data_IF_030441541519
#
_entry.id   IF_030441541519
#
_cell.length_a   1.000
_cell.length_b   1.000
_cell.length_c   1.000
_cell.angle_alpha   90.00
_cell.angle_beta   90.00
_cell.angle_gamma   90.00
#
_symmetry.space_group_name_H-M   'P 1'
#
loop_
_entity.id
_entity.type
_entity.pdbx_description
1 polymer ?
#
# COMPACT_ATOMS: atom_id res chain seq x y z
N UNK A 1 21.63 34.41 -45.06
CA UNK A 1 20.70 34.92 -45.96
C UNK A 1 20.43 34.52 -47.20
N UNK A 2 19.01 33.64 -47.66
CA UNK A 2 18.30 33.81 -48.87
C UNK A 2 17.18 33.54 -48.59
N UNK A 3 15.99 34.27 -48.80
CA UNK A 3 14.42 33.95 -48.58
C UNK A 3 14.15 32.69 -49.95
N UNK A 4 13.17 32.24 -49.96
CA UNK A 4 12.26 32.07 -51.32
C UNK A 4 11.03 31.41 -50.39
N UNK A 5 9.78 32.27 -50.66
CA UNK A 5 8.33 32.08 -50.28
C UNK A 5 7.95 30.86 -51.72
N UNK A 6 7.10 30.26 -51.12
CA UNK A 6 6.54 29.76 -52.60
C UNK A 6 4.75 29.36 -51.70
N UNK A 7 3.57 30.18 -52.35
CA UNK A 7 2.02 30.07 -52.22
C UNK A 7 1.69 29.47 -53.66
N UNK A 8 0.35 28.52 -53.34
CA UNK A 8 -0.18 28.15 -54.19
C UNK A 8 -0.98 26.69 -53.75
N UNK A 9 -2.38 26.21 -53.75
CA UNK A 9 -3.80 26.74 -53.50
C UNK A 9 -4.15 25.86 -52.86
N UNK A 10 -5.94 26.12 -52.65
CA UNK A 10 -6.97 25.81 -51.73
C UNK A 10 -7.87 24.60 -52.64
N UNK A 11 -8.21 23.88 -51.50
CA UNK A 11 -9.81 23.02 -51.03
C UNK A 11 -9.36 21.97 -51.80
N UNK A 12 -9.98 20.66 -51.29
CA UNK A 12 -11.16 19.79 -51.50
C UNK A 12 -11.73 19.70 -50.30
N UNK A 13 -12.97 19.92 -49.89
CA UNK A 13 -13.69 19.65 -48.58
C UNK A 13 -14.73 18.15 -49.82
N UNK A 14 -14.29 17.12 -48.67
CA UNK A 14 -15.46 15.52 -48.62
C UNK A 14 -15.72 15.72 -47.04
N UNK A 15 -17.15 16.05 -46.60
CA UNK A 15 -17.42 15.62 -45.83
C UNK A 15 -17.84 13.69 -45.46
N UNK A 16 -17.59 13.17 -44.85
CA UNK A 16 -18.44 12.19 -44.36
C UNK A 16 -18.61 12.22 -43.10
N UNK A 17 -19.68 12.31 -42.06
CA UNK A 17 -19.87 11.67 -41.20
C UNK A 17 -19.32 10.53 -40.26
N UNK A 18 -19.05 10.73 -38.68
CA UNK A 18 -18.85 9.34 -38.08
C UNK A 18 -17.94 8.90 -37.64
N UNK A 19 -17.80 8.86 -36.00
CA UNK A 19 -17.32 7.90 -35.19
C UNK A 19 -15.91 8.80 -34.52
N UNK A 20 -16.36 9.79 -33.34
CA UNK A 20 -15.20 9.33 -32.44
C UNK A 20 -14.60 8.49 -32.09
N UNK A 21 -12.82 8.32 -31.93
CA UNK A 21 -12.63 7.03 -31.39
C UNK A 21 -12.09 7.70 -29.95
N UNK A 22 -13.20 7.21 -29.11
CA UNK A 22 -12.89 7.18 -27.45
C UNK A 22 -12.23 5.78 -26.95
N UNK A 23 -10.69 5.98 -26.80
CA UNK A 23 -9.94 4.98 -26.53
C UNK A 23 -10.72 4.14 -25.77
N UNK A 24 -11.40 2.17 -26.13
CA UNK A 24 -11.72 2.40 -25.36
C UNK A 24 -10.76 1.23 -24.40
N UNK A 25 -9.40 0.88 -23.96
CA UNK A 25 -8.45 0.18 -23.96
C UNK A 25 -8.37 0.27 -22.38
N UNK A 26 -9.17 1.20 -21.80
CA UNK A 26 -8.96 1.64 -20.69
C UNK A 26 -9.63 0.95 -19.53
N UNK A 27 -11.20 0.92 -19.84
CA UNK A 27 -11.96 0.16 -19.44
C UNK A 27 -11.77 -1.27 -19.26
N UNK A 28 -11.44 -1.70 -19.98
CA UNK A 28 -11.23 -3.47 -20.39
C UNK A 28 -9.93 -3.51 -19.28
N UNK A 29 -9.12 -2.86 -19.30
CA UNK A 29 -7.84 -3.53 -18.12
C UNK A 29 -7.89 -3.00 -16.63
N UNK A 30 -9.08 -1.64 -16.62
CA UNK A 30 -9.48 -1.86 -14.84
C UNK A 30 -10.41 -2.52 -15.09
N UNK A 31 -11.53 -2.88 -15.17
CA UNK A 31 -11.97 -4.26 -15.26
C UNK A 31 -11.86 -5.30 -14.95
N UNK A 32 -10.51 -5.67 -15.75
CA UNK A 32 -9.99 -7.01 -15.78
C UNK A 32 -9.07 -7.19 -14.24
N UNK A 33 -8.06 -6.01 -13.42
CA UNK A 33 -7.55 -5.67 -12.67
C UNK A 33 -8.55 -5.66 -11.25
N UNK A 34 -9.50 -5.42 -11.50
CA UNK A 34 -10.80 -5.43 -10.91
C UNK A 34 -11.25 -6.52 -10.31
N UNK A 35 -11.29 -7.17 -11.55
CA UNK A 35 -11.79 -8.85 -11.38
C UNK A 35 -10.91 -9.71 -10.94
N UNK A 36 -9.77 -9.49 -11.83
CA UNK A 36 -8.43 -10.50 -10.70
C UNK A 36 -8.50 -10.25 -9.57
N UNK A 37 -8.64 -8.89 -8.67
CA UNK A 37 -8.45 -8.76 -7.62
C UNK A 37 -10.20 -9.53 -6.66
N UNK A 38 -11.45 -9.22 -6.90
CA UNK A 38 -12.43 -10.05 -6.42
C UNK A 38 -12.55 -11.17 -6.56
N UNK A 39 -11.72 -12.35 -7.22
CA UNK A 39 -11.60 -13.67 -7.41
C UNK A 39 -10.12 -14.14 -6.72
N UNK A 40 -9.89 -13.43 -6.00
CA UNK A 40 -8.79 -14.11 -5.58
C UNK A 40 -8.86 -15.22 -3.71
N UNK A 41 -9.11 -16.91 -4.52
CA UNK A 41 -9.34 -17.56 -2.91
C UNK A 41 -7.88 -17.16 -2.29
N UNK A 42 -7.65 -17.66 -1.16
CA UNK A 42 -6.54 -18.35 -0.76
C UNK A 42 -6.77 -19.71 -0.76
N UNK A 43 -4.96 -20.28 -1.50
CA UNK A 43 -5.02 -21.56 -1.18
C UNK A 43 -4.29 -21.55 0.06
N UNK A 44 -4.65 -22.67 0.71
CA UNK A 44 -3.87 -23.13 2.27
C UNK A 44 -3.01 -22.92 2.28
N UNK A 45 -1.58 -22.56 3.45
CA UNK A 45 -1.14 -22.17 3.78
C UNK A 45 0.40 -20.97 3.19
N UNK A 46 -0.46 -20.00 2.05
CA UNK A 46 0.13 -18.68 1.82
C UNK A 46 -0.18 -17.70 2.24
N UNK A 47 -0.37 -17.67 3.46
CA UNK A 47 -0.33 -16.78 4.14
C UNK A 47 0.65 -15.88 4.14
N UNK A 48 2.15 -16.25 4.48
CA UNK A 48 3.44 -15.50 3.96
C UNK A 48 3.49 -14.89 3.10
N UNK A 49 3.11 -15.68 1.67
CA UNK A 49 2.64 -14.48 0.51
C UNK A 49 2.44 -13.11 0.80
N UNK A 50 1.27 -13.28 1.40
CA UNK A 50 0.46 -11.70 1.65
C UNK A 50 1.34 -10.78 2.69
N UNK A 51 2.44 -11.13 3.24
CA UNK A 51 3.66 -10.38 4.10
C UNK A 51 3.79 -8.97 3.30
N UNK A 52 2.97 -7.76 4.28
CA UNK A 52 3.14 -6.38 3.26
C UNK A 52 2.06 -6.30 2.50
N UNK A 53 0.87 -7.08 2.63
CA UNK A 53 -0.03 -6.32 1.77
C UNK A 53 -1.16 -6.19 2.68
N UNK A 54 -1.80 -4.90 2.75
CA UNK A 54 -3.12 -4.56 3.14
C UNK A 54 -4.41 -5.19 2.56
N UNK A 55 -5.21 -5.93 3.24
CA UNK A 55 -6.41 -6.51 2.44
C UNK A 55 -7.87 -6.83 3.61
N UNK A 56 -8.97 -7.10 2.76
CA UNK A 56 -10.13 -6.44 3.20
C UNK A 56 -11.06 -7.55 2.45
N UNK A 57 -11.86 -7.76 3.24
CA UNK A 57 -13.45 -8.82 2.71
C UNK A 57 -14.08 -7.96 1.66
N UNK A 58 -14.68 -8.14 0.20
CA UNK A 58 -15.51 -7.38 -0.71
C UNK A 58 -16.88 -7.18 0.50
N UNK A 59 -17.10 -6.04 0.20
CA UNK A 59 -18.28 -4.88 0.66
C UNK A 59 -18.03 -4.92 2.21
N UNK A 60 -16.72 -5.39 3.06
CA UNK A 60 -16.37 -4.58 4.17
C UNK A 60 -15.46 -3.81 4.89
N UNK A 61 -15.88 -2.49 5.35
CA UNK A 61 -14.78 -1.53 5.75
C UNK A 61 -13.43 -2.06 6.26
N UNK A 62 -13.69 -3.00 6.84
CA UNK A 62 -12.22 -2.92 7.95
C UNK A 62 -10.94 -3.96 6.63
N UNK A 63 -10.31 -3.12 7.17
CA UNK A 63 -8.59 -3.47 6.78
C UNK A 63 -7.74 -3.91 7.65
N UNK A 64 -7.04 -4.97 6.94
CA UNK A 64 -6.07 -5.69 7.55
C UNK A 64 -4.66 -5.31 7.32
N UNK A 65 -3.29 -5.34 7.77
CA UNK A 65 -2.02 -5.89 7.37
C UNK A 65 -1.84 -7.24 7.70
N UNK A 66 -1.45 -7.55 6.41
CA UNK A 66 -0.75 -9.29 7.10
C UNK A 66 0.72 -9.10 7.09
N UNK A 67 0.95 -9.68 8.30
CA UNK A 67 2.34 -9.40 9.12
C UNK A 67 2.86 -10.79 9.37
N UNK A 68 3.74 -11.47 9.20
CA UNK A 68 4.00 -12.74 9.66
C UNK A 68 3.11 -13.34 9.42
N UNK A 69 2.39 -13.47 8.65
CA UNK A 69 1.48 -15.16 8.50
C UNK A 69 0.04 -14.51 9.14
N UNK A 70 -0.49 -13.48 9.77
CA UNK A 70 -1.40 -12.77 10.47
C UNK A 70 -2.03 -12.33 10.17
N UNK A 71 -3.29 -11.73 9.92
CA UNK A 71 -3.90 -10.57 9.62
C UNK A 71 -4.34 -9.51 11.07
N UNK A 72 -3.53 -7.84 10.82
CA UNK A 72 -3.34 -7.42 12.12
C UNK A 72 -4.31 -6.44 11.64
N UNK A 73 -6.01 -6.11 12.16
CA UNK A 73 -6.80 -5.19 12.35
C UNK A 73 -6.01 -3.36 12.10
N UNK A 74 -6.40 -3.08 11.28
CA UNK A 74 -6.13 -1.56 11.45
C UNK A 74 -7.14 -0.68 12.06
N UNK A 75 -7.46 -0.39 12.98
CA UNK A 75 -8.58 -0.17 13.92
C UNK A 75 -9.63 1.05 13.18
N UNK A 76 -8.47 2.14 12.68
CA UNK A 76 -9.22 3.53 12.04
C UNK A 76 -8.74 4.27 10.74
N UNK A 77 -8.91 4.77 10.48
CA UNK A 77 -8.24 5.61 9.01
C UNK A 77 -7.64 6.25 9.07
N UNK A 78 -7.24 6.97 11.00
CA UNK A 78 -5.84 8.36 10.81
C UNK A 78 -4.75 7.31 11.38
N UNK A 79 -4.87 5.90 11.61
CA UNK A 79 -4.01 4.80 12.34
C UNK A 79 -3.58 4.59 10.75
N UNK A 80 -4.25 3.97 9.89
CA UNK A 80 -3.99 4.07 8.37
C UNK A 80 -3.08 4.95 7.64
N UNK A 81 -3.37 6.03 7.35
CA UNK A 81 -3.03 7.65 6.75
C UNK A 81 -1.77 7.29 8.05
N UNK A 82 -1.69 7.23 8.96
CA UNK A 82 0.07 7.43 9.52
C UNK A 82 0.77 6.49 9.31
N UNK A 83 0.26 5.00 9.39
CA UNK A 83 1.37 4.38 9.06
C UNK A 83 1.79 3.93 7.29
N UNK A 84 0.52 4.24 5.98
CA UNK A 84 0.73 4.01 4.57
C UNK A 84 0.59 4.93 3.59
N UNK A 85 1.14 4.75 2.75
CA UNK A 85 1.47 6.06 2.13
C UNK A 85 -0.23 6.68 1.10
N UNK A 86 -0.72 5.62 0.66
CA UNK A 86 -2.20 6.17 0.68
C UNK A 86 -2.92 4.47 0.36
N UNK A 87 -4.37 4.94 -0.12
CA UNK A 87 -5.12 3.38 -0.12
C UNK A 87 -4.68 2.77 -1.83
N UNK A 88 -4.25 2.55 -2.37
CA UNK A 88 -3.76 2.20 -3.23
C UNK A 88 -3.18 0.78 -2.65
N UNK A 89 -3.55 -0.15 -3.67
CA UNK A 89 -2.52 -1.76 -3.41
C UNK A 89 -3.82 -2.44 -2.33
N UNK A 90 -4.75 -2.07 -1.66
CA UNK A 90 -5.60 -2.89 -0.69
C UNK A 90 -6.20 -3.77 -1.72
N UNK A 91 -5.64 -5.50 -1.29
CA UNK A 91 -6.56 -6.71 -2.00
C UNK A 91 -7.67 -6.78 -1.48
N UNK A 92 -8.48 -6.80 -2.23
CA UNK A 92 -9.98 -7.52 -2.02
C UNK A 92 -10.11 -9.17 -2.07
N UNK A 93 -10.67 -9.54 -1.04
CA UNK A 93 -11.22 -11.51 -0.74
C UNK A 93 -12.51 -10.89 -0.97
N UNK A 94 -12.61 -12.70 -0.95
CA UNK A 94 -14.19 -12.86 -0.95
C UNK A 94 -14.19 -12.78 0.65
N UNK A 95 -13.25 -13.82 1.06
CA UNK A 95 -12.81 -14.31 2.84
C UNK A 95 -11.91 -14.12 3.17
N UNK A 96 -11.40 -13.57 4.88
CA UNK A 96 -10.19 -13.45 4.95
C UNK A 96 -9.71 -14.45 6.22
N UNK A 97 -10.94 -15.58 6.33
CA UNK A 97 -10.71 -16.46 7.08
C UNK A 97 -9.78 -17.46 7.35
N UNK A 98 -9.13 -17.68 6.66
CA UNK A 98 -7.72 -18.16 6.53
C UNK A 98 -6.76 -18.07 7.19
N UNK A 99 -6.46 -16.33 6.68
CA UNK A 99 -4.96 -15.76 8.05
C UNK A 99 -5.40 -15.90 9.09
N UNK A 100 -4.94 -16.58 9.85
CA UNK A 100 -4.79 -16.28 11.75
C UNK A 100 -5.11 -14.67 11.63
N UNK A 101 -6.05 -14.70 13.00
CA UNK A 101 -5.89 -13.11 13.51
C UNK A 101 -4.69 -12.60 14.21
N UNK A 102 -4.45 -11.72 14.08
CA UNK A 102 -3.11 -11.11 15.21
C UNK A 102 -3.69 -10.06 15.50
N UNK A 103 -2.85 -9.15 16.47
CA UNK A 103 -2.60 -7.99 17.05
C UNK A 103 -3.36 -6.92 16.30
N UNK A 104 -3.89 -6.11 16.87
CA UNK A 104 -4.70 -5.40 16.14
C UNK A 104 -3.74 -4.07 16.01
N UNK A 105 -3.71 -3.22 15.19
CA UNK A 105 -2.88 -1.97 15.09
C UNK A 105 -3.65 -0.94 15.33
N UNK A 106 -3.07 0.07 16.36
CA UNK A 106 -4.27 1.07 16.81
C UNK A 106 -3.01 2.26 16.78
N UNK A 107 -3.84 3.23 17.45
CA UNK A 107 -3.33 4.60 17.20
C UNK A 107 -1.79 5.19 17.98
N UNK A 108 -1.73 3.78 19.00
CA UNK A 108 -0.57 3.93 19.32
C UNK A 108 0.79 2.94 18.90
N UNK A 109 0.39 2.60 17.58
CA UNK A 109 1.19 2.32 16.65
C UNK A 109 1.79 3.31 15.35
N UNK A 110 3.02 2.73 15.00
CA UNK A 110 3.33 3.86 13.54
C UNK A 110 4.22 4.00 13.51
N UNK A 111 4.99 4.84 12.41
CA UNK A 111 6.37 4.56 12.04
C UNK A 111 7.09 5.91 12.97
N UNK A 112 8.29 5.28 13.26
CA UNK A 112 9.18 6.32 14.00
C UNK A 112 10.60 6.32 13.55
N UNK A 113 11.24 6.79 13.50
CA UNK A 113 12.94 7.20 13.85
C UNK A 113 13.42 8.12 15.30
N UNK A 114 14.17 7.65 15.11
CA UNK A 114 15.16 8.23 17.12
C UNK A 114 15.86 9.10 16.19
N UNK A 115 15.98 10.65 16.98
CA UNK A 115 17.22 11.38 16.62
C UNK A 115 18.31 11.06 16.77
N UNK A 116 19.15 11.07 15.53
CA UNK A 116 20.53 10.89 15.40
C UNK A 116 21.15 9.45 14.69
N UNK A 117 20.03 8.23 14.32
CA UNK A 117 19.23 7.78 13.44
C UNK A 117 18.67 7.63 12.28
N UNK A 118 19.20 6.74 11.37
CA UNK A 118 18.77 6.83 9.92
C UNK A 118 17.59 5.71 9.94
N UNK A 119 18.15 5.12 11.14
CA UNK A 119 16.94 4.03 11.02
C UNK A 119 15.49 3.85 11.46
N UNK A 120 14.74 3.47 10.33
CA UNK A 120 13.16 3.50 10.95
C UNK A 120 12.39 2.14 11.11
N UNK A 121 11.75 2.15 12.36
CA UNK A 121 10.98 1.32 12.93
C UNK A 121 9.17 1.48 13.05
N UNK A 122 8.65 0.14 13.12
CA UNK A 122 7.36 0.08 12.86
C UNK A 122 6.97 0.38 14.49
N UNK A 123 6.84 1.12 15.49
CA UNK A 123 6.56 1.02 16.98
C UNK A 123 5.19 -0.26 16.94
N UNK A 124 5.16 -1.09 17.55
CA UNK A 124 4.06 -1.86 17.56
C UNK A 124 3.97 -2.22 19.25
N UNK A 125 3.30 -3.51 19.56
CA UNK A 125 3.34 -4.29 20.57
C UNK A 125 3.68 -5.68 21.02
N UNK A 126 4.13 -6.34 21.62
CA UNK A 126 4.33 -7.38 22.34
C UNK A 126 2.86 -8.11 22.18
N UNK A 127 2.52 -9.67 22.55
CA UNK A 127 1.80 -10.72 22.81
C UNK A 127 1.16 -10.02 24.01
N UNK A 128 2.04 -9.06 25.27
CA UNK A 128 1.22 -8.95 26.11
C UNK A 128 0.89 -7.41 26.16
N UNK A 129 0.83 -6.87 24.90
CA UNK A 129 0.36 -5.76 25.41
C UNK A 129 1.53 -4.58 25.23
N UNK A 130 2.97 -4.57 25.60
CA UNK A 130 3.84 -3.90 25.62
C UNK A 130 4.62 -3.28 24.75
N UNK A 131 4.93 -1.95 24.70
CA UNK A 131 5.72 -1.76 23.45
C UNK A 131 6.77 -1.92 22.88
N UNK A 132 7.16 -2.14 21.94
CA UNK A 132 8.55 -2.53 21.29
C UNK A 132 8.37 -1.84 20.20
N UNK A 133 10.13 -1.69 19.55
CA UNK A 133 10.05 -1.53 17.74
C UNK A 133 10.74 -2.66 17.10
N UNK A 134 9.91 -2.24 15.53
CA UNK A 134 10.65 -3.53 15.12
C UNK A 134 11.23 -2.72 13.79
N UNK A 135 12.48 -2.94 13.27
CA UNK A 135 13.46 -2.82 12.37
C UNK A 135 12.82 -2.86 11.49
N UNK A 136 12.81 -1.92 10.18
CA UNK A 136 12.51 -2.16 8.71
C UNK A 136 13.66 -1.93 8.13
N UNK A 137 14.37 -3.23 7.45
CA UNK A 137 15.43 -3.69 7.27
C UNK A 137 15.75 -2.75 5.99
N UNK A 138 15.39 -2.04 4.95
CA UNK A 138 15.41 -1.75 4.47
C UNK A 138 13.95 -0.84 3.42
N UNK A 139 15.17 0.09 2.72
CA UNK A 139 13.98 0.85 1.72
C UNK A 139 12.94 -0.04 0.65
N UNK A 140 13.77 -1.45 0.34
CA UNK A 140 12.39 -2.28 -0.23
C UNK A 140 11.36 -2.59 0.36
N UNK A 141 11.87 -2.74 1.88
CA UNK A 141 10.74 -3.16 2.77
C UNK A 141 9.46 -2.12 2.91
N UNK A 142 10.08 -1.19 2.66
CA UNK A 142 9.13 0.32 3.15
C UNK A 142 8.22 0.38 1.56
N UNK A 143 9.06 0.38 0.61
CA UNK A 143 7.79 -0.03 -0.77
C UNK A 143 7.25 -1.19 -0.91
N UNK A 144 7.25 -2.45 -0.48
CA UNK A 144 6.79 -4.00 -0.34
C UNK A 144 5.77 -3.49 0.55
N UNK A 145 5.72 -3.24 1.68
CA UNK A 145 4.68 -3.08 2.62
C UNK A 145 3.96 -1.22 2.58
N UNK A 146 4.31 -0.33 1.73
CA UNK A 146 3.71 0.40 1.10
C UNK A 146 3.82 1.77 2.61
N UNK A 147 4.58 1.89 3.37
CA UNK A 147 4.94 2.02 3.99
C UNK A 147 5.26 4.04 4.17
N UNK A 148 4.59 4.89 4.46
CA UNK A 148 4.66 6.23 4.43
C UNK A 148 6.26 6.73 4.61
N UNK A 149 6.67 7.35 4.14
CA UNK A 149 8.34 8.29 4.30
C UNK A 149 8.24 9.19 5.09
N UNK A 150 6.98 9.44 5.92
CA UNK A 150 6.80 10.82 6.95
C UNK A 150 6.81 9.57 8.22
N UNK A 151 7.83 9.68 9.21
CA UNK A 151 7.62 9.40 9.95
C UNK A 151 7.86 9.94 11.62
N UNK A 152 7.33 10.16 12.61
CA UNK A 152 7.66 10.59 13.99
C UNK A 152 9.13 10.42 14.27
N UNK A 153 9.74 11.97 14.60
CA UNK A 153 10.89 11.55 15.53
C UNK A 153 10.74 11.11 16.60
N UNK A 154 11.16 10.54 17.40
CA UNK A 154 11.61 10.25 18.84
C UNK A 154 12.72 10.59 19.25
N UNK A 155 13.31 10.68 20.64
CA UNK A 155 14.35 11.34 21.43
C UNK A 155 15.00 10.01 21.42
N UNK A 156 16.46 10.28 21.30
CA UNK A 156 17.32 9.47 21.01
C UNK A 156 17.45 8.13 22.48
N UNK A 157 17.50 8.89 23.78
CA UNK A 157 17.16 8.14 24.91
C UNK A 157 16.57 6.96 24.56
N UNK A 158 15.21 7.11 24.15
CA UNK A 158 14.34 6.32 23.97
C UNK A 158 14.68 5.33 22.90
N UNK A 159 15.55 4.76 21.79
CA UNK A 159 15.70 3.80 21.51
C UNK A 159 16.07 2.62 22.16
N UNK A 160 16.68 3.10 23.31
CA UNK A 160 17.41 1.38 23.69
C UNK A 160 15.90 1.54 25.08
N UNK A 161 15.63 2.67 25.28
CA UNK A 161 14.16 2.11 26.53
C UNK A 161 13.29 1.00 25.78
N UNK A 162 13.29 1.18 24.33
CA UNK A 162 11.72 0.36 23.78
C UNK A 162 12.82 -1.08 23.31
N UNK A 163 11.62 -2.27 23.76
CA UNK A 163 12.38 -3.52 23.70
C UNK A 163 12.42 -3.88 21.96
N UNK A 164 13.41 -4.70 21.46
CA UNK A 164 13.43 -4.85 19.80
C UNK A 164 12.53 -6.16 19.88
N UNK A 165 11.60 -5.70 18.73
CA UNK A 165 10.94 -6.55 18.18
C UNK A 165 11.07 -7.74 16.97
N UNK A 166 10.77 -8.40 16.53
CA UNK A 166 10.92 -9.19 14.91
C UNK A 166 11.07 -8.33 14.23
N UNK A 167 12.24 -7.68 13.61
CA UNK A 167 12.49 -7.07 11.96
C UNK A 167 11.49 -7.13 11.02
N UNK A 168 11.22 -6.16 10.44
CA UNK A 168 10.05 -6.48 9.42
C UNK A 168 11.37 -6.71 8.08
N UNK A 169 11.13 -7.56 7.21
CA UNK A 169 11.96 -7.95 5.95
C UNK A 169 10.88 -8.30 4.59
#
# INVERSE_FOLDING_TARGET
MIKTLSKITLAALIGCSGWGIISTSQVHAAEQEKVTSMNREFRQNDQYAYNGYRVKEVGKPAIYLVDRGTKRHITDPDTYNRIFKNWDGVLEFQHLRTIPNGKNIDQDMGLVKFSDYSEIYFLDKDDTGKPMKRWITSPSIMTKYAFHSEVSMLPQWMKNSLPDGPAIR
#
